data_IF_020995614008
#
_entry.id   IF_020995614008
#
_cell.length_a   1.000
_cell.length_b   1.000
_cell.length_c   1.000
_cell.angle_alpha   90.00
_cell.angle_beta   90.00
_cell.angle_gamma   90.00
#
_symmetry.space_group_name_H-M   'P 1'
#
loop_
_entity.id
_entity.type
_entity.pdbx_description
1 polymer ?
#
# COMPACT_ATOMS: atom_id res chain seq x y z
N UNK A 1 -17.03 3.93 -30.71
CA UNK A 1 -16.01 2.86 -30.66
C UNK A 1 -15.29 3.73 -29.26
N UNK A 2 -15.75 3.33 -28.07
CA UNK A 2 -15.37 3.73 -26.87
C UNK A 2 -13.89 2.91 -26.42
N UNK A 3 -12.98 3.81 -26.20
CA UNK A 3 -11.70 3.01 -26.16
C UNK A 3 -11.80 3.17 -24.71
N UNK A 4 -12.66 1.65 -23.92
CA UNK A 4 -12.55 1.48 -22.15
C UNK A 4 -11.03 1.89 -21.55
N UNK A 5 -11.04 2.83 -21.11
CA UNK A 5 -9.95 3.52 -20.19
C UNK A 5 -9.87 2.01 -19.05
N UNK A 6 -8.53 1.23 -19.69
CA UNK A 6 -7.87 0.48 -18.20
C UNK A 6 -7.89 1.43 -16.57
N UNK A 7 -8.54 0.55 -16.00
CA UNK A 7 -8.61 1.10 -14.53
C UNK A 7 -7.15 1.17 -14.89
N UNK A 8 -6.96 1.92 -13.38
CA UNK A 8 -5.18 2.12 -13.18
C UNK A 8 -4.78 1.15 -11.96
N UNK A 9 -5.59 0.72 -11.31
CA UNK A 9 -5.12 -0.07 -10.45
C UNK A 9 -4.91 -1.81 -11.15
N UNK A 10 -5.63 -2.11 -12.32
CA UNK A 10 -4.58 -2.94 -13.35
C UNK A 10 -3.34 -2.98 -13.29
N UNK A 11 -2.79 -1.62 -13.74
CA UNK A 11 -1.74 -1.42 -14.28
C UNK A 11 -0.71 -1.50 -12.79
N UNK A 12 -0.89 -1.67 -11.86
CA UNK A 12 -0.25 -1.48 -10.56
C UNK A 12 0.12 -2.86 -9.69
N UNK A 13 0.82 -3.57 -9.27
CA UNK A 13 1.20 -4.51 -8.05
C UNK A 13 2.49 -4.38 -7.33
N UNK A 14 2.45 -4.50 -6.33
CA UNK A 14 3.65 -5.04 -5.42
C UNK A 14 4.38 -6.24 -5.82
N UNK A 15 5.22 -6.39 -6.35
CA UNK A 15 6.02 -7.33 -6.56
C UNK A 15 7.51 -7.68 -5.96
N UNK A 16 8.06 -9.22 -6.16
CA UNK A 16 9.07 -9.13 -4.80
C UNK A 16 10.87 -9.27 -6.40
N UNK A 17 11.73 -8.92 -5.46
CA UNK A 17 12.61 -8.54 -6.42
C UNK A 17 14.07 -9.27 -6.03
N UNK A 18 15.03 -9.54 -6.11
CA UNK A 18 16.13 -9.68 -5.87
C UNK A 18 16.56 -8.52 -4.62
N UNK A 19 16.52 -7.37 -4.65
CA UNK A 19 16.89 -5.82 -3.92
C UNK A 19 15.50 -6.42 -2.70
N UNK A 20 14.31 -7.20 -2.87
CA UNK A 20 13.32 -6.92 -1.89
C UNK A 20 12.08 -6.24 -2.60
N UNK A 21 10.73 -5.80 -2.07
CA UNK A 21 9.62 -5.30 -2.79
C UNK A 21 9.75 -4.05 -3.51
N UNK A 22 9.18 -4.10 -4.57
CA UNK A 22 8.71 -2.79 -5.41
C UNK A 22 7.54 -3.06 -6.29
N UNK A 23 7.31 -1.90 -6.33
CA UNK A 23 6.11 -1.11 -6.78
C UNK A 23 6.53 -1.15 -8.58
N UNK A 24 5.41 -2.39 -8.60
CA UNK A 24 5.51 -2.24 -10.81
C UNK A 24 4.34 -1.59 -10.94
N UNK A 25 4.26 -0.46 -12.02
CA UNK A 25 3.25 0.27 -12.74
C UNK A 25 3.83 -0.02 -14.66
N UNK A 26 2.84 -0.80 -15.21
CA UNK A 26 2.77 -0.96 -16.36
C UNK A 26 2.10 0.19 -17.22
N UNK A 27 2.90 0.76 -18.48
CA UNK A 27 2.87 1.48 -18.79
C UNK A 27 3.45 2.77 -18.95
N UNK A 28 2.97 4.02 -18.64
CA UNK A 28 3.61 5.46 -18.65
C UNK A 28 3.84 5.18 -17.14
N UNK A 29 4.59 6.22 -16.69
CA UNK A 29 4.93 6.56 -15.51
C UNK A 29 4.07 8.22 -15.01
N UNK A 30 3.18 7.66 -13.35
CA UNK A 30 2.32 8.96 -13.74
C UNK A 30 3.12 10.03 -12.57
N UNK A 31 2.64 11.00 -12.94
CA UNK A 31 3.23 12.54 -12.33
C UNK A 31 3.57 12.10 -10.90
N UNK A 32 4.73 12.26 -10.53
CA UNK A 32 4.92 12.01 -8.60
C UNK A 32 5.48 10.92 -8.31
N UNK A 33 5.23 9.74 -9.02
CA UNK A 33 5.97 8.90 -9.04
C UNK A 33 7.21 9.05 -9.19
N UNK A 34 8.28 8.03 -8.84
CA UNK A 34 9.50 7.78 -9.21
C UNK A 34 10.00 6.68 -9.10
N UNK A 35 10.80 5.77 -10.58
CA UNK A 35 11.56 4.39 -10.96
C UNK A 35 12.24 4.66 -11.82
N UNK A 36 12.85 2.96 -12.24
CA UNK A 36 13.51 2.89 -13.52
C UNK A 36 12.55 2.38 -14.08
N UNK A 37 12.66 2.69 -15.59
CA UNK A 37 11.96 1.65 -16.86
C UNK A 37 12.47 0.31 -16.68
N UNK A 38 11.72 -1.22 -17.25
CA UNK A 38 12.86 -2.16 -17.42
C UNK A 38 13.08 -1.85 -19.08
N UNK A 39 14.12 -2.81 -19.20
CA UNK A 39 14.75 -2.63 -20.40
C UNK A 39 13.91 -2.49 -21.59
N UNK A 40 12.84 -2.72 -21.67
CA UNK A 40 11.90 -3.25 -22.77
C UNK A 40 10.53 -1.72 -22.59
N UNK A 41 10.99 -1.40 -21.77
CA UNK A 41 9.94 0.47 -21.12
C UNK A 41 8.51 0.06 -21.39
N UNK A 42 7.90 -1.41 -20.74
CA UNK A 42 6.48 -1.96 -20.68
C UNK A 42 6.47 -1.33 -19.38
N UNK A 43 7.26 -1.35 -18.23
CA UNK A 43 6.96 -0.99 -17.01
C UNK A 43 8.18 -0.16 -16.38
N UNK A 44 7.59 0.25 -15.20
CA UNK A 44 8.43 1.21 -14.48
C UNK A 44 9.12 0.38 -12.90
N UNK A 45 9.76 0.13 -12.19
CA UNK A 45 9.97 -0.36 -11.16
C UNK A 45 10.46 1.20 -10.41
N UNK A 46 9.36 1.04 -9.31
CA UNK A 46 9.19 2.08 -8.11
C UNK A 46 9.77 1.80 -6.89
N UNK A 47 10.75 2.14 -6.32
CA UNK A 47 10.62 2.26 -5.00
C UNK A 47 9.83 2.33 -4.27
N UNK A 48 9.18 1.90 -3.06
CA UNK A 48 8.37 1.43 -1.74
C UNK A 48 8.70 2.72 -1.04
N UNK A 49 9.18 3.66 -1.29
CA UNK A 49 9.35 5.30 -0.22
C UNK A 49 8.33 6.13 -0.38
N UNK A 50 8.35 6.98 0.77
CA UNK A 50 7.06 8.14 1.21
C UNK A 50 6.79 8.55 -0.16
N UNK A 51 7.53 9.06 -0.80
CA UNK A 51 7.12 10.17 -2.42
C UNK A 51 5.92 8.91 -3.05
N UNK A 52 6.67 8.08 -3.40
CA UNK A 52 5.99 7.02 -4.39
C UNK A 52 4.62 6.54 -3.59
N UNK A 53 5.14 6.41 -2.01
CA UNK A 53 3.74 6.27 -1.40
C UNK A 53 2.46 7.39 -1.27
N UNK A 54 3.15 8.44 -1.28
CA UNK A 54 2.17 9.91 -1.23
C UNK A 54 1.88 9.74 -2.49
N UNK A 55 2.43 9.59 -3.60
CA UNK A 55 1.76 9.49 -5.14
C UNK A 55 0.81 8.34 -5.51
N UNK A 56 0.48 7.33 -4.74
CA UNK A 56 -0.06 6.18 -5.14
C UNK A 56 -1.47 6.22 -3.98
N UNK A 57 -1.11 6.83 -2.82
CA UNK A 57 -2.48 7.55 -2.16
C UNK A 57 -3.19 8.37 -2.62
N UNK A 58 -2.50 9.10 -3.66
CA UNK A 58 -3.37 10.56 -4.51
C UNK A 58 -3.92 9.87 -5.76
N UNK A 59 -3.34 8.71 -6.04
CA UNK A 59 -4.05 8.17 -7.43
C UNK A 59 -5.07 6.68 -7.03
N UNK A 60 -4.34 6.51 -6.14
CA UNK A 60 -5.72 5.23 -5.78
C UNK A 60 -5.85 6.06 -4.28
N UNK A 61 -6.81 6.64 -4.00
CA UNK A 61 -7.43 7.23 -2.81
C UNK A 61 -8.00 5.96 -2.21
N UNK A 62 -8.70 4.55 -2.59
CA UNK A 62 -8.64 3.75 -1.42
C UNK A 62 -7.74 3.50 -1.14
N UNK A 63 -6.60 3.21 -1.47
CA UNK A 63 -5.05 2.66 -0.86
C UNK A 63 -4.75 3.74 0.63
N UNK A 64 -5.47 5.02 0.80
CA UNK A 64 -4.89 6.09 1.57
C UNK A 64 -6.30 5.40 3.06
N UNK A 65 -5.42 5.84 4.46
CA UNK A 65 -6.38 5.43 5.24
C UNK A 65 -8.15 6.32 5.40
N UNK A 66 -8.37 6.08 6.06
CA UNK A 66 -9.68 6.50 6.61
C UNK A 66 -10.54 6.54 7.94
N UNK A 67 -10.94 7.50 8.32
CA UNK A 67 -11.37 7.59 10.21
C UNK A 67 -12.68 6.19 9.82
N UNK A 68 -12.20 5.41 11.33
CA UNK A 68 -12.97 4.25 11.57
C UNK A 68 -14.61 4.90 12.09
N UNK A 69 -14.66 6.08 12.22
CA UNK A 69 -16.08 6.36 13.04
C UNK A 69 -16.55 5.25 13.89
N UNK A 70 -17.95 4.87 13.98
CA UNK A 70 -18.45 4.15 15.23
C UNK A 70 -18.57 2.76 14.79
N UNK A 71 -17.82 2.18 13.58
CA UNK A 71 -17.80 0.64 12.84
C UNK A 71 -16.71 -0.03 14.28
N UNK A 72 -17.30 -1.52 14.48
CA UNK A 72 -16.39 -2.31 15.04
C UNK A 72 -14.92 -2.34 14.43
N UNK A 73 -14.03 -2.44 15.33
CA UNK A 73 -12.26 -2.54 14.94
C UNK A 73 -11.42 -3.11 15.19
N UNK A 74 -10.54 -3.60 14.63
CA UNK A 74 -9.65 -4.21 15.36
C UNK A 74 -8.07 -3.74 15.42
N UNK A 75 -6.98 -3.10 15.86
CA UNK A 75 -5.65 -3.16 16.12
C UNK A 75 -4.93 -4.31 15.18
N UNK A 76 -4.59 -3.92 14.25
CA UNK A 76 -3.77 -4.49 12.90
C UNK A 76 -2.02 -4.24 13.16
N UNK A 77 -1.24 -4.10 14.38
CA UNK A 77 0.06 -3.51 14.39
C UNK A 77 1.04 -4.53 13.91
N UNK A 78 1.84 -3.80 12.78
CA UNK A 78 2.88 -4.32 12.50
C UNK A 78 3.93 -3.46 12.42
N UNK A 79 5.15 -4.57 13.34
CA UNK A 79 6.34 -3.84 14.05
C UNK A 79 7.18 -4.12 12.82
N UNK A 80 6.83 -5.00 11.56
CA UNK A 80 8.36 -5.53 10.87
C UNK A 80 7.49 -4.90 9.40
N UNK A 81 6.55 -4.51 8.88
CA UNK A 81 6.29 -3.77 7.79
C UNK A 81 5.76 -5.08 6.92
N UNK A 82 5.67 -5.81 7.15
CA UNK A 82 5.22 -7.46 5.55
C UNK A 82 3.69 -8.26 6.50
N UNK A 83 3.00 -7.75 7.60
CA UNK A 83 1.90 -8.40 7.62
C UNK A 83 0.73 -7.80 7.52
N UNK A 84 0.71 -6.87 7.34
CA UNK A 84 -0.71 -5.90 6.88
C UNK A 84 -1.26 -6.79 5.45
N UNK A 85 -0.86 -7.91 4.54
CA UNK A 85 -1.97 -8.72 3.71
C UNK A 85 -2.00 -9.89 4.46
N UNK A 86 -1.73 -10.36 5.31
CA UNK A 86 -2.00 -11.51 6.45
C UNK A 86 -3.21 -10.73 7.34
N UNK A 87 -3.14 -9.69 8.07
CA UNK A 87 -3.83 -9.16 8.80
C UNK A 87 -5.39 -9.12 7.87
N UNK A 88 -5.43 -8.25 6.57
CA UNK A 88 -6.36 -8.26 5.83
C UNK A 88 -7.21 -9.44 5.19
N UNK A 89 -6.14 -10.79 5.04
CA UNK A 89 -6.79 -12.44 4.81
C UNK A 89 -7.80 -12.58 5.93
N UNK A 90 -7.30 -12.06 7.24
CA UNK A 90 -8.22 -12.95 8.58
C UNK A 90 -9.46 -12.26 8.95
N UNK A 91 -8.92 -10.33 8.50
CA UNK A 91 -10.21 -9.35 8.51
C UNK A 91 -11.56 -9.66 7.68
N UNK A 92 -11.02 -10.33 6.36
CA UNK A 92 -12.42 -10.53 5.27
C UNK A 92 -13.18 -11.45 5.41
N UNK A 93 -12.81 -12.24 6.46
CA UNK A 93 -13.52 -13.21 6.92
C UNK A 93 -14.87 -12.80 8.37
N UNK A 94 -14.38 -11.94 8.68
CA UNK A 94 -15.47 -11.33 9.68
C UNK A 94 -16.26 -9.65 9.29
N UNK A 95 -16.38 -9.10 10.01
CA UNK A 95 -17.35 -7.48 10.23
C UNK A 95 -16.42 -6.32 10.67
N UNK A 96 -14.73 -6.57 10.93
CA UNK A 96 -14.26 -6.02 11.85
C UNK A 96 -13.70 -4.34 10.89
N UNK A 97 -13.27 -3.84 10.95
CA UNK A 97 -12.59 -2.62 10.21
C UNK A 97 -11.05 -2.79 10.51
N UNK A 98 -10.25 -2.76 9.51
CA UNK A 98 -8.70 -2.97 10.10
C UNK A 98 -8.15 -1.79 10.44
N UNK A 99 -7.54 -1.16 11.34
CA UNK A 99 -6.77 -0.19 11.89
C UNK A 99 -5.28 -1.08 11.79
N UNK A 100 -4.86 -0.53 10.73
CA UNK A 100 -3.68 -1.09 9.84
C UNK A 100 -2.75 -0.51 10.24
N UNK A 101 -2.27 0.81 9.95
CA UNK A 101 -1.28 1.64 10.59
C UNK A 101 -1.14 2.07 12.21
N UNK A 102 -1.17 1.21 12.99
CA UNK A 102 -0.78 0.90 14.63
C UNK A 102 0.48 0.63 15.00
N UNK A 103 0.86 1.68 15.38
CA UNK A 103 1.79 1.70 16.30
C UNK A 103 2.30 2.23 17.55
N UNK A 104 2.81 1.94 18.57
CA UNK A 104 2.68 3.00 19.56
C UNK A 104 4.14 3.60 19.37
N UNK A 105 4.54 4.49 20.11
CA UNK A 105 5.84 5.44 20.05
C UNK A 105 6.65 4.09 20.54
N UNK A 106 7.04 3.32 21.92
CA UNK A 106 7.78 3.05 22.15
C UNK A 106 8.10 1.66 21.28
N UNK A 107 7.04 1.05 20.37
CA UNK A 107 7.53 0.21 19.14
C UNK A 107 8.32 0.71 18.32
N UNK A 108 7.98 2.13 18.00
CA UNK A 108 8.22 2.65 16.55
C UNK A 108 9.95 2.98 17.02
N UNK A 109 9.83 3.24 18.39
CA UNK A 109 11.67 3.04 18.82
C UNK A 109 12.11 2.17 19.20
N UNK A 110 12.05 1.28 19.44
CA UNK A 110 12.54 -0.45 19.33
C UNK A 110 12.82 -0.59 17.93
N UNK A 111 11.48 -0.75 16.83
CA UNK A 111 12.08 -0.98 15.62
C UNK A 111 12.78 0.11 14.62
N UNK A 112 13.00 1.18 15.05
CA UNK A 112 13.71 2.75 14.50
C UNK A 112 13.00 2.52 13.05
N UNK A 113 11.75 2.20 13.54
CA UNK A 113 10.55 3.28 12.69
C UNK A 113 9.74 4.39 12.76
N UNK A 114 9.97 5.29 11.66
CA UNK A 114 8.54 6.65 11.75
C UNK A 114 7.27 6.19 11.71
N UNK A 115 6.37 7.04 12.30
CA UNK A 115 4.81 7.22 11.72
C UNK A 115 4.44 6.83 10.13
N UNK A 116 5.34 7.62 9.73
CA UNK A 116 5.51 7.48 8.14
C UNK A 116 5.86 6.52 7.10
N UNK A 117 6.94 5.66 7.90
CA UNK A 117 6.90 4.38 7.62
C UNK A 117 6.05 3.41 8.07
N UNK A 118 5.32 3.39 8.93
CA UNK A 118 3.83 2.68 9.67
C UNK A 118 2.93 2.63 8.84
N UNK A 119 2.58 3.63 8.01
CA UNK A 119 1.52 4.24 7.69
C UNK A 119 1.80 3.94 6.17
N UNK A 120 3.10 4.27 5.30
CA UNK A 120 3.48 3.76 4.11
C UNK A 120 3.74 2.33 3.44
N UNK A 121 4.18 1.40 4.89
CA UNK A 121 4.09 -0.31 5.07
C UNK A 121 2.49 -0.46 4.84
N UNK A 122 1.44 -0.26 5.41
CA UNK A 122 -0.01 -0.37 5.53
C UNK A 122 -0.12 -0.20 4.18
N UNK A 123 -0.21 1.08 3.57
CA UNK A 123 -0.68 1.54 2.49
C UNK A 123 -0.13 -0.05 1.09
N UNK A 124 1.22 0.11 1.35
CA UNK A 124 1.56 -1.48 0.42
C UNK A 124 1.01 -2.79 0.69
N UNK A 125 0.58 -2.98 1.86
CA UNK A 125 0.06 -4.40 2.07
C UNK A 125 -1.60 -4.26 1.99
N UNK A 126 -2.03 -3.11 1.66
CA UNK A 126 -3.37 -2.95 1.24
C UNK A 126 -3.35 -3.00 -0.50
N UNK A 127 -2.68 -2.59 -1.22
CA UNK A 127 -2.35 -2.36 -2.68
C UNK A 127 -1.87 -3.97 -2.72
N UNK A 128 -1.07 -4.85 -2.25
CA UNK A 128 -0.58 -6.11 -2.91
C UNK A 128 -1.84 -7.13 -2.01
N UNK A 129 -2.78 -6.88 -1.25
CA UNK A 129 -4.10 -7.34 -0.52
C UNK A 129 -5.45 -7.06 -1.92
N UNK A 130 -5.04 -6.27 -2.93
CA UNK A 130 -6.15 -5.36 -3.29
C UNK A 130 -7.19 -5.25 -2.72
N UNK A 131 -7.30 -4.38 -1.65
CA UNK A 131 -8.20 -4.05 -0.24
C UNK A 131 -8.46 -2.77 -0.48
N UNK A 132 -9.77 -2.44 -0.72
CA UNK A 132 -10.81 -1.54 -1.00
C UNK A 132 -11.82 -1.04 -0.43
N UNK A 133 -11.44 -1.70 0.70
CA UNK A 133 -12.84 -1.54 1.45
C UNK A 133 -12.59 -0.48 2.65
N UNK A 134 -11.52 0.06 2.90
CA UNK A 134 -10.95 0.98 3.53
C UNK A 134 -10.11 0.34 4.90
N UNK A 135 -9.58 1.66 5.49
CA UNK A 135 -8.24 0.84 6.35
C UNK A 135 -8.31 1.83 7.41
N UNK A 136 -8.03 1.96 8.53
CA UNK A 136 -6.87 2.50 9.46
C UNK A 136 -5.96 2.78 10.06
#
# INVERSE_FOLDING_TARGET
>A
MVQGGRNMSDNISIIHTGEGRKLRITGSLPPGFHGDADPSGEFFLCPLDAQNAQAIRRELPWSAPVQVGMRKSVGCGDRLGIATPGHLRAVREGDMFPVLAQQSIREMQRARRSAQQVLDDATWGVIQANYQEGWG
#
